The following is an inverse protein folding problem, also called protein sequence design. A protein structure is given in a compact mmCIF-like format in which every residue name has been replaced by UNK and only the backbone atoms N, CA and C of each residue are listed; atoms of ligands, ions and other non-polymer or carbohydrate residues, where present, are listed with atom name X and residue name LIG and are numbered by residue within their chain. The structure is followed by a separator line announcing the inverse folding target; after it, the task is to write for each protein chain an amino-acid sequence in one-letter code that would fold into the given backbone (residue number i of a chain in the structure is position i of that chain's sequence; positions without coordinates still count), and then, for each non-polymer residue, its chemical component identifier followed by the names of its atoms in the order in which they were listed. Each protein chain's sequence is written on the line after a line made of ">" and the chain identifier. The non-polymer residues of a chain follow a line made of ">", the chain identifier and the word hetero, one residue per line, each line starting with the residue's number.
data_IF_857369659930
#
_entry.id   IF_857369659930
#
_cell.length_a   1.000
_cell.length_b   1.000
_cell.length_c   1.000
_cell.angle_alpha   90.00
_cell.angle_beta   90.00
_cell.angle_gamma   90.00
#
_symmetry.space_group_name_H-M   'P 1'
#
loop_
_entity.id
_entity.type
_entity.pdbx_description
1 polymer ?
#
# COMPACT_ATOMS: atom_id res chain seq x y z
N UNK A 1 -87.61 -54.59 53.75
CA UNK A 1 -87.66 -53.06 53.75
C UNK A 1 -85.83 -53.83 53.32
N UNK A 2 -86.47 -54.02 51.53
CA UNK A 2 -85.03 -54.58 50.87
C UNK A 2 -84.80 -53.42 50.15
N UNK A 3 -83.30 -52.49 49.89
CA UNK A 3 -83.13 -51.58 48.77
C UNK A 3 -82.09 -52.21 47.83
N UNK A 4 -82.82 -52.68 46.69
CA UNK A 4 -82.26 -53.00 45.53
C UNK A 4 -81.29 -52.10 45.00
N UNK A 5 -79.64 -52.59 45.12
CA UNK A 5 -79.17 -51.71 43.82
C UNK A 5 -78.85 -52.38 42.44
N UNK A 6 -78.84 -51.22 41.50
CA UNK A 6 -78.85 -51.96 40.32
C UNK A 6 -76.92 -51.75 39.23
N UNK A 7 -77.13 -52.87 38.53
CA UNK A 7 -75.34 -53.01 38.32
C UNK A 7 -74.90 -52.08 37.21
N UNK A 8 -73.47 -51.15 37.78
CA UNK A 8 -72.31 -50.45 36.64
C UNK A 8 -72.26 -51.30 35.29
N UNK A 9 -72.67 -50.77 34.15
CA UNK A 9 -71.62 -51.03 32.77
C UNK A 9 -70.78 -49.98 32.45
N UNK A 10 -69.55 -50.72 32.70
CA UNK A 10 -68.42 -50.21 31.70
C UNK A 10 -68.26 -50.21 30.82
N UNK A 11 -68.28 -49.09 29.67
CA UNK A 11 -67.84 -49.38 28.32
C UNK A 11 -67.68 -47.45 28.26
N UNK A 12 -66.62 -46.85 28.12
CA UNK A 12 -66.56 -45.70 27.45
C UNK A 12 -65.30 -45.30 27.99
N UNK A 13 -64.00 -46.29 28.12
CA UNK A 13 -62.23 -45.61 28.47
C UNK A 13 -61.29 -45.69 27.60
N UNK A 14 -61.94 -46.50 26.06
CA UNK A 14 -60.66 -46.77 25.29
C UNK A 14 -60.40 -45.56 23.96
N UNK A 15 -61.70 -44.40 24.00
CA UNK A 15 -61.53 -43.83 22.76
C UNK A 15 -61.12 -42.25 22.75
N UNK A 16 -59.90 -42.17 23.77
CA UNK A 16 -59.72 -41.26 24.29
C UNK A 16 -58.11 -40.68 24.00
N UNK A 17 -57.24 -41.51 24.01
CA UNK A 17 -55.67 -41.70 24.15
C UNK A 17 -54.75 -41.99 22.35
N UNK A 18 -55.62 -41.78 21.40
CA UNK A 18 -55.14 -42.15 20.33
C UNK A 18 -55.12 -40.55 19.24
N UNK A 19 -55.44 -39.99 19.51
CA UNK A 19 -55.64 -38.24 19.44
C UNK A 19 -54.83 -37.35 19.85
N UNK A 20 -54.18 -37.77 20.66
CA UNK A 20 -53.05 -36.57 21.45
C UNK A 20 -51.74 -36.88 20.98
N UNK A 21 -50.98 -37.94 20.15
CA UNK A 21 -49.98 -38.26 20.05
C UNK A 21 -49.31 -37.94 18.44
N UNK A 22 -50.46 -37.56 17.41
CA UNK A 22 -50.14 -36.87 15.83
C UNK A 22 -49.89 -35.76 16.01
N UNK A 23 -49.60 -34.15 17.04
CA UNK A 23 -49.95 -33.42 16.82
C UNK A 23 -48.59 -32.15 17.57
N UNK A 24 -47.47 -33.43 17.79
CA UNK A 24 -46.80 -33.03 18.82
C UNK A 24 -45.32 -32.79 17.98
N UNK A 25 -45.34 -33.36 16.64
CA UNK A 25 -44.38 -33.90 15.77
C UNK A 25 -43.93 -33.11 14.58
N UNK A 26 -44.64 -32.16 14.29
CA UNK A 26 -44.67 -31.12 13.03
C UNK A 26 -43.85 -30.00 13.24
N UNK A 27 -43.51 -29.37 14.96
CA UNK A 27 -43.24 -27.85 15.08
C UNK A 27 -41.87 -28.27 15.47
N UNK A 28 -40.86 -29.07 14.83
CA UNK A 28 -39.43 -28.67 14.78
C UNK A 28 -38.77 -28.60 13.99
N UNK A 29 -39.32 -28.78 12.60
CA UNK A 29 -38.86 -28.67 10.97
C UNK A 29 -38.73 -27.29 10.67
N UNK A 30 -37.69 -26.18 11.45
CA UNK A 30 -38.29 -24.95 10.29
C UNK A 30 -37.75 -23.63 11.03
N UNK A 31 -36.69 -23.69 11.73
CA UNK A 31 -35.92 -22.26 11.99
C UNK A 31 -34.53 -22.55 12.00
N UNK A 32 -33.52 -23.17 10.62
CA UNK A 32 -32.04 -22.83 10.39
C UNK A 32 -32.64 -21.74 9.94
N UNK A 33 -32.75 -20.39 10.46
CA UNK A 33 -32.58 -19.16 9.87
C UNK A 33 -31.06 -19.11 9.79
N UNK A 34 -30.68 -19.29 8.30
CA UNK A 34 -29.26 -19.02 7.76
C UNK A 34 -29.22 -17.27 8.56
N UNK A 35 -28.27 -16.82 9.17
CA UNK A 35 -27.85 -16.07 9.60
C UNK A 35 -26.61 -15.95 8.73
N UNK A 36 -27.12 -15.43 7.40
CA UNK A 36 -26.67 -14.94 6.65
C UNK A 36 -25.87 -13.34 7.28
N UNK A 37 -24.77 -13.35 7.74
CA UNK A 37 -24.25 -12.19 7.88
C UNK A 37 -23.89 -11.63 6.85
N UNK A 38 -24.83 -10.26 6.21
CA UNK A 38 -24.56 -9.28 5.45
C UNK A 38 -23.65 -9.03 6.36
N UNK A 39 -22.07 -9.05 5.61
CA UNK A 39 -20.96 -8.20 6.01
C UNK A 39 -21.20 -6.67 5.61
N UNK A 40 -21.64 -5.96 7.09
CA UNK A 40 -21.97 -4.68 7.11
C UNK A 40 -20.80 -4.05 6.07
N UNK A 41 -21.22 -3.40 4.71
CA UNK A 41 -20.38 -2.76 3.59
C UNK A 41 -19.33 -1.67 4.72
N UNK A 42 -18.48 -2.04 4.96
CA UNK A 42 -17.02 -1.44 5.89
C UNK A 42 -16.53 -0.47 4.79
N UNK A 43 -16.31 0.84 4.98
CA UNK A 43 -15.79 1.66 4.31
C UNK A 43 -14.21 2.02 4.70
N UNK A 44 -13.15 2.47 4.29
CA UNK A 44 -11.90 2.50 4.78
C UNK A 44 -11.30 3.82 4.05
N UNK A 45 -10.64 4.58 4.18
CA UNK A 45 -9.99 6.08 4.13
C UNK A 45 -8.68 5.41 3.93
N UNK A 46 -7.54 5.03 2.13
CA UNK A 46 -6.66 4.75 1.93
C UNK A 46 -6.09 6.27 1.43
N UNK A 47 -5.41 6.25 2.47
CA UNK A 47 -3.91 7.64 1.85
C UNK A 47 -2.94 7.55 0.46
N UNK A 48 -2.81 7.62 -0.47
CA UNK A 48 -2.42 7.42 -1.61
C UNK A 48 -1.81 8.77 -2.19
N UNK A 49 -0.43 8.45 -3.04
CA UNK A 49 -0.06 9.34 -3.86
C UNK A 49 -0.79 9.86 -4.78
N UNK A 50 -1.08 11.43 -5.79
CA UNK A 50 -2.16 11.94 -6.61
C UNK A 50 -1.22 11.09 -7.75
N UNK A 51 -1.76 11.26 -9.42
CA UNK A 51 -1.38 10.98 -10.64
C UNK A 51 -1.69 9.05 -10.75
N UNK A 52 -0.46 8.49 -10.93
CA UNK A 52 -0.54 6.98 -11.68
C UNK A 52 -1.08 5.85 -10.76
N UNK A 53 -1.04 6.46 -9.00
CA UNK A 53 -1.74 5.64 -8.62
C UNK A 53 -2.66 5.47 -8.52
N UNK A 54 -3.37 6.75 -8.50
CA UNK A 54 -5.13 6.89 -8.61
C UNK A 54 -6.02 5.78 -9.45
N UNK A 55 -4.84 5.65 -10.56
CA UNK A 55 -5.55 4.65 -11.72
C UNK A 55 -5.38 3.46 -11.30
N UNK A 56 -4.26 2.97 -10.34
CA UNK A 56 -4.07 1.65 -9.52
C UNK A 56 -5.22 1.26 -8.54
N UNK A 57 -5.09 2.62 -7.70
CA UNK A 57 -6.48 1.98 -7.03
C UNK A 57 -7.93 2.10 -7.10
N UNK A 58 -7.97 3.00 -8.08
CA UNK A 58 -9.13 2.36 -8.95
C UNK A 58 -9.92 1.10 -9.24
N UNK A 59 -8.88 0.26 -9.43
CA UNK A 59 -8.76 -0.99 -10.02
C UNK A 59 -9.21 -1.81 -8.41
N UNK A 60 -8.21 -1.42 -7.54
CA UNK A 60 -8.32 -1.78 -6.10
C UNK A 60 -9.65 -1.82 -5.32
N UNK A 61 -9.81 -0.87 -5.45
CA UNK A 61 -11.40 -0.31 -5.21
C UNK A 61 -12.34 -1.28 -5.56
N UNK A 62 -11.96 -1.74 -6.73
CA UNK A 62 -13.49 -2.52 -7.57
C UNK A 62 -13.11 -3.56 -7.32
N UNK A 63 -11.75 -4.67 -6.84
CA UNK A 63 -11.66 -5.68 -6.13
C UNK A 63 -12.02 -5.67 -4.88
N UNK A 64 -11.77 -5.14 -4.05
CA UNK A 64 -12.17 -4.46 -2.40
C UNK A 64 -13.90 -4.87 -2.57
N UNK A 65 -14.77 -3.90 -3.15
CA UNK A 65 -15.89 -3.82 -3.04
C UNK A 65 -16.69 -5.75 -3.76
N UNK A 66 -15.92 -5.91 -4.17
CA UNK A 66 -16.54 -7.61 -4.58
C UNK A 66 -16.28 -8.37 -3.47
N UNK A 67 -15.06 -7.99 -2.09
CA UNK A 67 -14.85 -8.44 -1.17
C UNK A 67 -16.17 -7.80 0.46
N UNK A 68 -17.32 -7.08 0.13
CA UNK A 68 -17.87 -6.42 0.91
C UNK A 68 -16.94 -4.97 1.59
N UNK A 69 -15.72 -4.99 0.81
CA UNK A 69 -15.18 -3.40 1.55
C UNK A 69 -15.60 -2.15 0.58
N UNK A 70 -15.90 -1.02 0.68
CA UNK A 70 -15.62 0.01 0.61
C UNK A 70 -14.20 0.74 0.26
N UNK A 71 -13.69 1.17 -0.50
CA UNK A 71 -12.42 2.00 -0.69
C UNK A 71 -12.33 3.53 -0.84
N UNK A 72 -12.17 4.25 0.27
CA UNK A 72 -12.12 5.64 -0.48
C UNK A 72 -10.68 5.92 -0.55
N UNK A 73 -10.16 6.26 -1.36
CA UNK A 73 -8.89 6.99 -1.89
C UNK A 73 -8.80 8.36 -1.12
N UNK A 74 -7.56 9.12 -0.33
CA UNK A 74 -7.61 10.55 -0.16
C UNK A 74 -6.13 10.85 -0.95
N UNK A 75 -6.03 11.57 -1.54
CA UNK A 75 -5.32 11.79 -2.41
C UNK A 75 -3.88 12.92 -1.58
N UNK A 76 -2.89 12.39 -1.71
CA UNK A 76 -1.79 13.63 -1.24
C UNK A 76 -1.36 14.07 -2.65
N UNK A 77 -0.19 15.24 -1.62
CA UNK A 77 0.80 15.98 -2.96
C UNK A 77 1.86 16.20 -2.50
N UNK A 78 2.63 15.56 -1.21
CA UNK A 78 3.83 15.46 -0.79
C UNK A 78 4.14 13.89 0.09
N UNK A 79 5.43 13.54 0.46
CA UNK A 79 5.06 12.61 1.26
C UNK A 79 5.14 12.93 2.48
N UNK A 80 5.33 14.23 2.80
CA UNK A 80 5.09 14.44 4.98
C UNK A 80 3.80 14.33 5.49
N UNK A 81 2.27 14.24 4.51
CA UNK A 81 1.35 14.35 4.89
C UNK A 81 0.27 13.00 5.15
N UNK A 82 0.91 11.54 4.50
CA UNK A 82 0.22 10.46 4.81
C UNK A 82 0.56 9.70 5.81
N UNK A 83 1.44 10.16 6.42
CA UNK A 83 1.93 9.12 7.64
C UNK A 83 1.37 9.82 9.06
N UNK A 84 1.17 11.47 9.11
CA UNK A 84 -0.04 12.04 9.74
C UNK A 84 -0.70 12.64 9.74
N UNK A 85 -1.62 11.90 8.89
CA UNK A 85 -3.20 11.48 8.56
C UNK A 85 -3.82 10.10 9.07
N UNK A 86 -2.50 9.12 8.90
CA UNK A 86 -2.64 8.05 9.50
C UNK A 86 -2.85 7.97 11.22
N UNK A 87 -1.61 8.67 11.84
CA UNK A 87 -1.37 8.43 13.08
C UNK A 87 -2.83 9.36 13.62
N UNK A 88 -3.44 10.78 12.76
CA UNK A 88 -4.24 11.26 13.98
C UNK A 88 -5.62 10.31 13.06
N UNK A 89 -5.56 9.48 12.37
CA UNK A 89 -6.66 8.71 12.26
C UNK A 89 -8.07 9.49 10.97
N UNK A 90 -7.11 10.28 10.48
CA UNK A 90 -8.01 11.03 9.43
C UNK A 90 -7.98 10.11 7.89
N UNK A 91 -7.34 9.17 7.76
CA UNK A 91 -7.07 7.60 6.88
C UNK A 91 -7.15 6.92 7.61
N UNK A 92 -7.72 5.59 7.44
CA UNK A 92 -7.24 4.26 7.85
C UNK A 92 -6.25 3.09 7.50
N UNK A 93 -5.71 3.77 6.23
CA UNK A 93 -4.64 3.20 5.99
C UNK A 93 -3.55 3.92 5.00
N UNK A 94 -2.13 3.96 4.81
CA UNK A 94 -1.55 4.86 3.39
C UNK A 94 -1.06 3.69 2.51
N UNK A 95 -0.73 4.03 1.53
CA UNK A 95 0.26 3.35 0.28
C UNK A 95 0.88 4.43 -0.10
N UNK A 96 2.00 4.41 0.08
CA UNK A 96 2.87 5.31 -0.45
C UNK A 96 4.37 5.47 0.06
N UNK A 97 4.91 4.64 0.71
CA UNK A 97 6.23 4.90 1.07
C UNK A 97 6.35 2.96 1.29
N UNK A 98 7.95 2.86 1.63
CA UNK A 98 9.13 2.11 1.91
C UNK A 98 9.16 1.95 2.79
N UNK A 99 9.94 0.99 3.52
CA UNK A 99 10.58 0.53 4.70
C UNK A 99 11.19 1.57 5.44
N UNK A 100 12.60 1.95 4.91
CA UNK A 100 13.38 3.43 4.88
C UNK A 100 13.02 4.47 5.33
N UNK A 101 11.86 4.71 4.28
CA UNK A 101 11.52 6.15 4.74
C UNK A 101 10.19 5.63 6.28
N UNK A 102 9.58 4.67 6.39
CA UNK A 102 8.84 4.82 7.53
C UNK A 102 9.58 4.38 8.93
N UNK A 103 10.91 3.63 8.67
CA UNK A 103 11.59 3.61 9.62
C UNK A 103 11.93 4.68 10.28
N UNK A 104 12.64 5.79 9.73
CA UNK A 104 12.79 7.26 9.48
C UNK A 104 11.92 8.21 10.21
N UNK A 105 10.47 7.90 9.45
CA UNK A 105 9.67 8.82 9.81
C UNK A 105 9.56 8.32 11.18
N UNK A 106 9.32 6.90 11.94
CA UNK A 106 9.05 5.92 13.35
C UNK A 106 9.98 7.06 14.50
N UNK A 107 11.31 6.90 13.46
CA UNK A 107 12.32 7.43 14.70
C UNK A 107 12.14 8.80 15.17
N UNK A 108 11.63 10.06 13.91
CA UNK A 108 11.97 11.21 13.91
C UNK A 108 10.49 11.52 14.19
N UNK A 109 9.30 11.61 14.16
CA UNK A 109 8.40 12.00 14.48
C UNK A 109 7.24 11.30 15.12
N UNK A 110 7.58 10.05 15.77
CA UNK A 110 7.74 8.94 16.86
C UNK A 110 6.10 7.90 16.45
N UNK A 111 5.63 8.26 14.98
CA UNK A 111 4.30 7.52 14.12
C UNK A 111 4.51 6.47 14.96
N UNK A 112 3.40 5.55 15.22
CA UNK A 112 2.44 4.28 15.59
C UNK A 112 2.48 3.51 14.16
N UNK A 113 3.36 3.36 13.30
CA UNK A 113 2.95 2.74 12.06
C UNK A 113 3.41 2.06 11.65
N UNK A 114 2.92 0.58 11.14
CA UNK A 114 3.75 -0.72 10.49
C UNK A 114 2.95 -1.20 9.42
N UNK A 115 3.52 -1.44 8.67
CA UNK A 115 3.44 -2.19 7.38
C UNK A 115 2.45 -3.45 7.41
N UNK A 116 1.31 -3.64 6.55
CA UNK A 116 0.57 -5.07 6.63
C UNK A 116 0.77 -5.51 5.64
N UNK A 117 0.79 -5.03 4.42
CA UNK A 117 1.26 -5.80 2.72
C UNK A 117 1.51 -5.62 1.74
N UNK A 118 2.68 -6.18 1.23
CA UNK A 118 3.65 -5.49 -0.03
C UNK A 118 2.54 -5.03 -0.84
N UNK A 119 2.85 -3.50 -1.25
CA UNK A 119 2.18 -3.06 -2.88
C UNK A 119 2.80 -3.34 -4.84
N UNK A 120 4.28 -2.50 -4.32
CA UNK A 120 4.83 -2.28 -5.60
C UNK A 120 6.04 -1.83 -5.26
N UNK A 121 7.15 -2.16 -6.58
CA UNK A 121 8.46 -1.66 -6.01
C UNK A 121 8.44 -0.66 -7.32
N UNK A 122 9.43 0.32 -7.37
CA UNK A 122 9.24 1.97 -8.64
C UNK A 122 11.17 2.09 -8.26
N UNK A 123 11.60 1.69 -8.87
CA UNK A 123 12.71 2.21 -8.91
C UNK A 123 13.55 3.27 -8.89
N UNK A 124 13.88 3.88 -8.15
CA UNK A 124 14.55 5.38 -8.55
C UNK A 124 15.33 5.55 -9.80
N UNK A 125 14.99 6.73 -10.52
CA UNK A 125 15.99 6.66 -11.61
C UNK A 125 17.15 8.00 -11.96
N UNK A 126 18.27 8.13 -12.38
CA UNK A 126 18.95 9.20 -12.65
C UNK A 126 18.34 9.63 -13.47
N UNK A 127 18.08 10.52 -14.11
CA UNK A 127 17.19 11.23 -15.35
C UNK A 127 18.30 12.87 -16.01
N UNK A 128 18.01 13.16 -16.88
CA UNK A 128 18.60 14.22 -18.14
C UNK A 128 18.38 14.58 -19.12
N UNK A 129 17.81 16.09 -19.52
CA UNK A 129 17.24 16.04 -20.08
C UNK A 129 19.03 16.94 -21.44
N UNK A 130 19.77 17.19 -20.64
CA UNK A 130 21.24 17.40 -21.30
C UNK A 130 22.07 16.46 -21.69
N UNK A 131 21.67 15.33 -21.24
CA UNK A 131 22.91 14.23 -21.58
C UNK A 131 21.98 12.96 -21.89
N UNK A 132 22.89 11.97 -22.51
CA UNK A 132 21.60 10.85 -22.58
C UNK A 132 22.34 9.47 -22.19
N UNK A 133 23.95 9.77 -21.49
CA UNK A 133 24.42 8.82 -20.93
C UNK A 133 25.35 9.03 -19.82
N UNK A 134 25.84 7.90 -18.49
CA UNK A 134 26.17 9.03 -17.26
C UNK A 134 27.43 9.27 -17.68
N UNK A 135 28.48 8.62 -18.62
CA UNK A 135 29.52 9.02 -19.02
C UNK A 135 29.69 10.29 -19.82
N UNK A 136 28.60 11.44 -20.26
CA UNK A 136 28.44 12.17 -20.98
C UNK A 136 28.76 13.45 -19.82
N UNK A 137 28.44 13.32 -18.66
CA UNK A 137 28.06 14.18 -17.51
C UNK A 137 29.23 15.06 -17.36
N UNK A 138 29.08 16.50 -17.47
CA UNK A 138 30.50 17.41 -17.43
C UNK A 138 30.85 16.63 -15.76
N UNK A 139 32.34 17.59 -16.13
CA UNK A 139 33.16 18.04 -14.76
C UNK A 139 32.61 19.06 -14.27
N UNK A 140 31.91 18.91 -12.48
CA UNK A 140 31.02 19.97 -11.81
C UNK A 140 29.94 19.70 -11.94
N UNK A 141 29.17 19.04 -13.00
CA UNK A 141 27.98 18.91 -13.11
C UNK A 141 27.04 18.71 -11.69
N UNK A 142 25.54 19.64 -12.44
CA UNK A 142 24.89 19.51 -10.91
C UNK A 142 23.73 18.55 -11.03
N UNK A 143 23.88 17.72 -9.80
CA UNK A 143 22.88 16.74 -9.82
C UNK A 143 21.99 16.90 -8.56
N UNK A 144 20.65 16.86 -8.82
CA UNK A 144 19.57 17.15 -8.13
C UNK A 144 19.58 15.81 -7.34
N UNK A 145 18.76 15.98 -6.36
CA UNK A 145 18.81 14.30 -5.60
C UNK A 145 17.30 14.88 -4.30
N UNK A 146 16.68 13.89 -4.06
CA UNK A 146 15.41 14.09 -2.60
C UNK A 146 16.80 14.29 -1.59
N UNK A 147 15.50 15.63 -0.58
CA UNK A 147 15.85 15.82 0.85
C UNK A 147 16.10 15.36 1.55
N UNK A 148 14.91 14.30 1.58
CA UNK A 148 14.82 13.27 2.90
C UNK A 148 15.49 12.26 3.36
N UNK A 149 15.79 11.87 4.46
CA UNK A 149 17.26 11.28 4.24
C UNK A 149 16.89 10.06 3.85
N UNK A 150 16.10 9.35 3.62
CA UNK A 150 16.19 7.76 3.07
C UNK A 150 16.19 7.72 1.45
N UNK A 151 15.43 8.80 0.64
CA UNK A 151 15.49 9.21 -0.24
C UNK A 151 17.01 9.61 -0.65
N UNK A 152 17.86 10.50 -0.17
CA UNK A 152 18.94 10.39 -0.46
C UNK A 152 19.88 9.67 -0.15
N UNK A 153 19.29 9.44 0.51
CA UNK A 153 20.55 8.17 1.13
C UNK A 153 20.41 6.98 -0.48
N UNK A 154 19.23 6.92 -0.81
CA UNK A 154 18.65 5.95 -1.93
C UNK A 154 19.52 6.47 -3.07
N UNK A 155 19.19 8.19 -3.52
CA UNK A 155 20.01 8.73 -4.71
C UNK A 155 21.39 8.78 -4.63
N UNK A 156 22.12 8.50 -3.14
CA UNK A 156 23.48 8.54 -3.15
C UNK A 156 24.43 7.28 -3.74
N UNK A 157 23.45 6.52 -3.62
CA UNK A 157 23.82 4.91 -3.85
C UNK A 157 23.61 5.12 -5.09
N UNK A 158 22.92 5.05 -5.64
CA UNK A 158 22.72 5.00 -7.58
C UNK A 158 23.63 6.17 -8.04
N UNK A 159 24.28 7.04 -7.47
CA UNK A 159 25.22 7.64 -7.84
C UNK A 159 26.69 7.13 -7.87
N UNK A 160 27.07 6.54 -6.63
CA UNK A 160 28.05 5.55 -6.10
C UNK A 160 27.69 4.38 -7.06
N UNK A 161 26.75 3.38 -7.70
CA UNK A 161 26.88 2.57 -8.66
C UNK A 161 27.40 2.92 -9.67
N UNK A 162 26.71 4.07 -10.39
CA UNK A 162 27.29 4.54 -11.63
C UNK A 162 28.75 4.72 -11.39
N UNK A 163 29.45 4.71 -10.38
CA UNK A 163 30.49 5.25 -10.63
C UNK A 163 30.54 6.83 -10.56
N UNK A 164 29.80 7.77 -10.07
CA UNK A 164 30.07 9.30 -10.11
C UNK A 164 30.61 9.42 -8.46
N UNK A 165 30.23 9.12 -7.49
CA UNK A 165 30.43 8.83 -6.15
C UNK A 165 31.14 8.02 -5.19
N UNK A 166 32.03 8.47 -4.60
CA UNK A 166 32.10 6.69 -3.54
C UNK A 166 31.90 7.46 -2.70
N UNK A 167 30.82 6.71 -1.85
CA UNK A 167 30.54 6.68 -0.23
C UNK A 167 31.32 6.12 0.80
N UNK A 168 31.69 6.73 1.98
CA UNK A 168 32.47 5.76 3.03
C UNK A 168 32.04 4.51 3.45
N UNK A 169 32.45 3.99 3.52
CA UNK A 169 32.61 2.52 3.84
C UNK A 169 31.41 2.31 5.21
N UNK A 170 29.90 1.41 5.02
CA UNK A 170 29.23 1.26 6.47
C UNK A 170 28.06 2.31 6.16
N UNK A 171 28.34 3.41 5.55
CA UNK A 171 27.13 4.46 5.61
C UNK A 171 25.94 3.97 5.83
N UNK A 172 25.85 2.69 4.68
CA UNK A 172 24.05 2.57 4.52
C UNK A 172 22.96 3.25 3.70
N UNK A 173 22.20 2.76 3.85
CA UNK A 173 20.90 3.60 2.92
C UNK A 173 20.50 4.91 4.02
N UNK A 174 21.28 4.96 4.68
CA UNK A 174 21.22 6.64 4.95
C UNK A 174 22.47 7.40 4.85
N UNK A 175 22.79 7.14 3.85
CA UNK A 175 24.15 7.96 3.81
C UNK A 175 23.69 9.18 3.24
N UNK A 176 24.31 10.43 3.18
CA UNK A 176 24.41 12.24 3.39
C UNK A 176 25.50 12.08 2.39
N UNK A 177 25.03 13.57 2.03
CA UNK A 177 26.14 14.20 1.17
C UNK A 177 27.05 14.20 1.61
N UNK A 178 27.65 14.61 2.81
CA UNK A 178 28.94 14.79 3.63
C UNK A 178 29.66 13.44 3.63
N UNK A 179 28.87 12.29 3.40
CA UNK A 179 29.65 10.89 3.44
C UNK A 179 30.58 10.74 2.08
N UNK A 180 29.90 11.19 1.31
CA UNK A 180 30.84 11.44 -0.06
C UNK A 180 32.54 11.82 0.43
N UNK A 181 33.42 10.45 -0.47
CA UNK A 181 34.63 9.95 0.03
C UNK A 181 35.63 10.24 -1.43
N UNK A 182 35.31 10.12 -2.41
CA UNK A 182 35.36 10.39 -3.87
C UNK A 182 34.51 10.51 -4.48
N UNK A 183 34.88 11.41 -5.73
CA UNK A 183 34.00 12.52 -6.38
C UNK A 183 34.90 13.16 -7.89
N UNK A 184 35.01 11.91 -8.36
CA UNK A 184 36.25 11.79 -9.74
C UNK A 184 35.75 13.34 -10.83
N UNK A 185 34.57 13.28 -10.84
CA UNK A 185 34.19 14.17 -11.51
C UNK A 185 33.66 15.75 -10.90
N UNK A 186 34.17 15.86 -9.81
CA UNK A 186 33.60 17.09 -8.99
C UNK A 186 32.20 17.72 -9.20
N UNK A 187 31.09 15.85 -9.16
CA UNK A 187 29.65 17.01 -9.26
C UNK A 187 29.39 17.39 -7.84
N UNK A 188 28.36 18.12 -8.04
CA UNK A 188 27.39 18.87 -7.11
C UNK A 188 26.38 18.54 -6.73
N UNK A 189 26.40 18.09 -5.70
CA UNK A 189 25.15 17.93 -4.97
C UNK A 189 24.08 18.86 -4.76
N UNK A 190 22.60 18.37 -5.18
CA UNK A 190 21.62 19.55 -4.89
C UNK A 190 20.69 19.17 -4.11
N UNK A 191 20.12 18.92 -3.04
CA UNK A 191 19.34 18.33 -2.37
C UNK A 191 17.84 19.54 -2.48
N UNK A 192 16.39 19.14 -2.84
CA UNK A 192 15.54 19.07 -3.18
C UNK A 192 14.32 18.43 -2.54
N UNK A 193 13.02 18.91 -2.09
CA UNK A 193 12.14 18.69 -1.98
C UNK A 193 11.93 17.28 -3.27
N UNK A 194 11.37 16.03 -2.73
CA UNK A 194 11.11 14.94 -3.90
C UNK A 194 10.07 15.20 -4.82
N UNK A 195 9.23 16.22 -4.68
CA UNK A 195 8.51 17.04 -5.74
C UNK A 195 8.84 17.81 -6.44
N UNK A 196 10.09 18.35 -6.18
CA UNK A 196 10.50 19.25 -6.75
C UNK A 196 11.50 18.99 -7.77
N UNK A 197 12.27 17.63 -7.04
CA UNK A 197 13.80 17.70 -7.98
C UNK A 197 13.42 17.15 -9.65
N UNK A 198 12.67 16.76 -10.20
CA UNK A 198 12.16 16.02 -11.34
C UNK A 198 11.67 17.51 -11.93
N UNK A 199 10.55 18.60 -11.65
CA UNK A 199 10.33 19.83 -11.86
C UNK A 199 11.52 20.75 -12.18
N UNK A 200 12.68 20.48 -11.67
CA UNK A 200 13.96 21.30 -11.96
C UNK A 200 15.13 20.94 -12.64
N UNK A 201 14.37 19.84 -13.77
CA UNK A 201 15.75 19.02 -14.40
C UNK A 201 16.10 19.99 -15.23
N UNK A 202 15.41 21.34 -15.97
CA UNK A 202 15.96 21.90 -16.90
C UNK A 202 17.13 22.92 -16.44
N UNK A 203 16.87 23.18 -14.90
CA UNK A 203 18.32 24.01 -14.24
C UNK A 203 19.01 22.71 -13.85
N UNK A 204 19.67 21.71 -13.73
CA UNK A 204 20.21 20.79 -13.37
C UNK A 204 20.94 19.96 -14.55
N UNK A 205 21.67 19.29 -14.36
CA UNK A 205 22.82 18.55 -15.45
C UNK A 205 21.87 17.01 -15.29
N UNK A 206 21.49 16.81 -14.28
CA UNK A 206 20.71 15.49 -14.27
C UNK A 206 20.28 15.19 -12.46
N UNK A 207 19.16 14.67 -12.37
CA UNK A 207 18.69 14.43 -11.19
C UNK A 207 18.00 13.15 -10.81
N UNK A 208 18.07 12.54 -9.08
CA UNK A 208 17.77 10.97 -9.34
C UNK A 208 16.35 11.69 -8.77
N UNK A 209 15.29 11.10 -9.10
CA UNK A 209 13.93 11.17 -8.88
C UNK A 209 12.97 9.64 -8.81
N UNK A 210 12.09 10.12 -7.64
CA UNK A 210 11.36 8.95 -7.72
C UNK A 210 10.60 8.78 -8.39
N UNK A 211 9.98 7.70 -9.43
CA UNK A 211 9.19 7.48 -10.36
C UNK A 211 7.90 7.88 -10.13
N UNK A 212 7.13 8.17 -9.33
CA UNK A 212 6.19 8.60 -9.57
C UNK A 212 6.29 10.25 -9.31
N UNK A 213 7.41 10.93 -9.10
CA UNK A 213 7.67 12.33 -9.44
C UNK A 213 8.06 12.67 -10.59
N UNK A 214 8.83 11.41 -10.80
CA UNK A 214 9.48 11.74 -12.34
C UNK A 214 8.22 11.84 -13.64
N UNK A 215 7.24 10.99 -13.28
CA UNK A 215 6.29 10.77 -14.67
C UNK A 215 5.22 11.70 -14.14
N UNK A 216 5.07 12.15 -13.04
CA UNK A 216 4.07 13.88 -12.66
C UNK A 216 5.26 14.86 -13.19
N UNK A 217 6.35 15.11 -13.60
CA UNK A 217 7.17 16.16 -13.97
C UNK A 217 7.22 15.82 -15.59
N UNK A 218 6.95 15.00 -15.91
CA UNK A 218 6.63 14.61 -17.46
C UNK A 218 8.11 13.51 -17.92
N UNK A 219 8.98 13.42 -17.39
CA UNK A 219 10.23 12.77 -17.24
C UNK A 219 9.51 11.47 -18.26
N UNK A 220 10.09 10.81 -18.83
CA UNK A 220 10.00 9.68 -19.95
C UNK A 220 11.11 8.72 -19.49
N UNK A 221 10.53 7.73 -18.77
CA UNK A 221 12.21 6.98 -18.19
C UNK A 221 12.18 6.01 -19.60
N UNK A 222 11.69 5.69 -20.90
CA UNK A 222 12.46 5.60 -21.43
C UNK A 222 12.99 5.93 -22.61
N UNK A 223 13.32 7.61 -22.26
CA UNK A 223 13.93 8.68 -23.23
C UNK A 223 14.60 9.61 -21.96
N UNK A 224 14.18 9.78 -20.68
CA UNK A 224 15.14 10.69 -20.07
C UNK A 224 16.32 10.06 -19.20
N UNK A 225 15.66 8.75 -18.75
CA UNK A 225 16.28 8.13 -17.84
C UNK A 225 17.86 7.64 -18.18
N UNK A 226 19.36 8.05 -17.42
CA UNK A 226 20.51 7.57 -18.37
C UNK A 226 21.03 6.71 -17.19
N UNK A 227 20.42 6.21 -15.70
CA UNK A 227 20.42 4.84 -14.95
C UNK A 227 19.28 4.79 -14.11
N UNK A 228 19.39 3.97 -13.26
CA UNK A 228 18.39 3.14 -12.42
C UNK A 228 19.10 2.10 -11.14
N UNK A 229 18.59 2.40 -10.24
CA UNK A 229 18.71 1.42 -9.15
C UNK A 229 18.40 0.08 -9.56
N UNK A 230 18.72 -1.16 -9.00
CA UNK A 230 19.03 -2.44 -9.52
C UNK A 230 17.21 -2.86 -8.86
N UNK A 231 16.37 -3.71 -9.62
CA UNK A 231 15.25 -4.51 -9.23
C UNK A 231 15.51 -5.38 -8.21
N UNK A 232 16.01 -6.28 -8.44
CA UNK A 232 17.15 -7.78 -7.34
C UNK A 232 17.03 -7.05 -5.95
N UNK A 233 16.70 -7.72 -4.85
CA UNK A 233 16.63 -7.51 -3.42
C UNK A 233 16.40 -6.03 -3.02
N UNK A 234 15.75 -5.52 -4.00
CA UNK A 234 15.40 -3.70 -3.77
C UNK A 234 14.49 -3.80 -2.04
N UNK A 235 15.45 -2.96 -1.57
CA UNK A 235 15.00 -2.40 -0.05
C UNK A 235 13.83 -1.61 0.08
N UNK A 236 13.59 -1.11 -1.18
CA UNK A 236 12.04 -0.09 -1.61
C UNK A 236 10.87 -1.20 -1.87
N UNK A 237 10.80 -1.11 -1.69
CA UNK A 237 9.64 -2.16 -1.62
C UNK A 237 8.49 -1.28 -0.70
N UNK A 238 7.73 -0.71 -2.04
CA UNK A 238 6.38 -0.29 -0.87
C UNK A 238 5.12 -1.46 -0.40
N UNK A 239 4.21 -0.61 0.22
CA UNK A 239 3.44 -1.32 1.56
C UNK A 239 2.10 -0.55 1.67
N UNK A 240 1.12 -0.86 1.92
CA UNK A 240 0.31 -0.71 2.75
C UNK A 240 0.28 -0.72 4.47
N UNK A 241 0.27 0.53 4.71
CA UNK A 241 0.31 1.01 6.32
C UNK A 241 -0.64 1.12 6.90
N UNK A 242 -0.84 0.79 8.26
CA UNK A 242 -2.38 0.94 9.17
C UNK A 242 -1.36 1.55 10.74
N UNK A 243 -2.05 1.60 11.51
CA UNK A 243 -1.87 2.13 12.72
C UNK A 243 -1.81 1.26 13.53
N UNK A 244 -0.67 1.07 14.52
CA UNK A 244 -0.24 0.18 15.45
C UNK A 244 -1.40 -0.61 16.47
N UNK A 245 -1.76 -1.67 16.23
CA UNK A 245 -2.55 -2.53 16.86
C UNK A 245 -4.11 -2.35 15.82
N UNK A 246 -3.92 -2.23 14.57
CA UNK A 246 -5.18 -2.55 13.70
C UNK A 246 -4.62 -3.50 12.89
N UNK A 247 -4.07 -4.73 12.69
CA UNK A 247 -2.94 -5.13 11.84
C UNK A 247 -3.69 -6.25 11.48
N UNK A 248 -4.75 -6.67 12.52
CA UNK A 248 -5.33 -7.65 12.44
C UNK A 248 -6.63 -7.53 12.43
N UNK A 249 -7.19 -6.53 11.91
CA UNK A 249 -8.79 -6.21 11.90
C UNK A 249 -9.16 -6.61 10.37
N UNK A 250 -10.29 -7.10 10.06
CA UNK A 250 -10.85 -7.98 9.14
C UNK A 250 -10.76 -7.22 8.28
N UNK A 251 -10.83 -5.98 7.57
CA UNK A 251 -10.86 -4.98 6.93
C UNK A 251 -9.29 -4.87 5.95
N UNK A 252 -8.00 -5.02 6.93
CA UNK A 252 -6.77 -5.38 6.61
C UNK A 252 -6.75 -6.13 5.56
N UNK A 253 -7.09 -7.62 6.22
CA UNK A 253 -6.75 -8.76 4.96
C UNK A 253 -7.24 -8.61 3.97
N UNK A 254 -8.55 -8.10 3.57
CA UNK A 254 -9.74 -7.76 2.21
C UNK A 254 -8.92 -6.54 1.76
N UNK A 255 -8.24 -5.77 2.55
CA UNK A 255 -7.96 -4.39 1.61
C UNK A 255 -6.43 -5.15 0.59
N UNK A 256 -5.35 -5.73 1.36
CA UNK A 256 -4.31 -5.93 0.89
C UNK A 256 -4.71 -7.61 0.16
N UNK A 257 -5.79 -8.16 0.20
CA UNK A 257 -6.15 -9.38 -0.86
C UNK A 257 -6.66 -8.23 -1.94
N UNK A 258 -6.92 -7.65 -1.75
CA UNK A 258 -7.79 -6.14 -2.97
C UNK A 258 -6.68 -5.75 -3.82
N UNK A 259 -5.39 -5.52 -3.32
CA UNK A 259 -4.61 -4.76 -3.91
C UNK A 259 -3.46 -6.35 -4.65
N UNK A 260 -3.48 -7.41 -3.48
CA UNK A 260 -2.16 -8.30 -4.51
C UNK A 260 -3.18 -9.30 -5.37
N UNK A 261 -3.42 -8.51 -6.31
CA UNK A 261 -4.26 -10.17 -7.35
C UNK A 261 -3.75 -9.62 -8.68
N UNK A 262 -3.93 -10.13 -10.12
CA UNK A 262 -3.57 -10.37 -11.15
C UNK A 262 -4.08 -9.09 -12.24
N UNK A 263 -5.54 -8.54 -11.34
CA UNK A 263 -6.00 -7.26 -12.23
C UNK A 263 -5.36 -6.09 -12.33
N UNK A 264 -4.82 -5.85 -10.61
CA UNK A 264 -3.66 -4.75 -10.34
C UNK A 264 -2.45 -5.29 -10.57
N UNK A 265 -1.96 -6.40 -10.85
CA UNK A 265 -0.34 -6.38 -11.38
C UNK A 265 -0.34 -6.06 -13.24
N UNK A 266 -1.90 -6.40 -13.75
CA UNK A 266 -2.05 -5.27 -15.05
C UNK A 266 -2.31 -3.79 -15.00
N UNK A 267 -2.89 -3.60 -13.99
CA UNK A 267 -3.13 -1.82 -13.77
C UNK A 267 -1.47 -1.07 -13.72
N UNK A 268 -0.65 -1.96 -12.73
CA UNK A 268 0.34 -1.28 -12.67
C UNK A 268 1.50 -1.44 -13.90
N UNK A 269 1.46 -2.77 -14.25
CA UNK A 269 1.90 -2.82 -15.77
C UNK A 269 1.67 -1.86 -16.89
N UNK A 270 0.56 -1.27 -16.92
CA UNK A 270 -0.34 -0.57 -18.47
C UNK A 270 0.03 0.47 -17.37
N UNK A 271 -0.55 1.09 -16.16
CA UNK A 271 -0.25 2.67 -15.94
C UNK A 271 1.14 3.07 -15.44
N UNK A 272 2.05 2.28 -15.17
CA UNK A 272 3.53 3.09 -15.18
C UNK A 272 4.70 2.32 -16.19
N UNK A 273 3.83 1.95 -17.23
CA UNK A 273 4.27 1.94 -18.82
C UNK A 273 5.56 0.76 -18.24
N UNK A 274 5.58 -0.12 -17.43
CA UNK A 274 5.89 -1.51 -17.05
C UNK A 274 7.60 -1.18 -16.00
N UNK A 275 7.15 0.35 -15.30
CA UNK A 275 7.94 0.90 -14.63
C UNK A 275 8.01 0.21 -12.88
N UNK A 276 6.49 0.27 -12.95
CA UNK A 276 6.24 -0.44 -11.42
C UNK A 276 5.75 -1.59 -11.69
N UNK A 277 6.85 -2.52 -10.22
CA UNK A 277 6.80 -4.21 -10.48
C UNK A 277 5.88 -4.65 -9.27
N UNK A 278 5.23 -5.69 -9.63
CA UNK A 278 4.63 -6.18 -8.60
C UNK A 278 5.67 -6.43 -7.41
N UNK A 279 4.94 -6.32 -5.95
CA UNK A 279 6.21 -6.42 -4.67
C UNK A 279 5.77 -7.64 -4.03
N UNK A 280 4.63 -8.32 -4.18
CA UNK A 280 4.31 -9.93 -3.60
C UNK A 280 4.33 -10.91 -4.54
#
# INVERSE_FOLDING_TARGET
>A
MSIEHPPVRSSAVIGFLRRVITTAVIATIGLAVASTFAMADQTVRVGIMGGEDEDVWKVVAAQAQTQGLTVKTVIFSDYTQPNEALERGDVDANAFQHKPYLDNQIKTRGYHIVPVGYTAVWPIGLYSHKVHSVADLPKGAVIGVPNDPSNEGRALLVLQRVGLIKLRDGTGILATSTDIVDNPKGIKIKELDAGIVGRSIDDLDAAVVNTDWALKSGLKPEKDRIAQEPLADNPYRNFIAVKAGHESDPWVKRLVAAYQNDDVKQALAKVYHGTGLPAW
#
